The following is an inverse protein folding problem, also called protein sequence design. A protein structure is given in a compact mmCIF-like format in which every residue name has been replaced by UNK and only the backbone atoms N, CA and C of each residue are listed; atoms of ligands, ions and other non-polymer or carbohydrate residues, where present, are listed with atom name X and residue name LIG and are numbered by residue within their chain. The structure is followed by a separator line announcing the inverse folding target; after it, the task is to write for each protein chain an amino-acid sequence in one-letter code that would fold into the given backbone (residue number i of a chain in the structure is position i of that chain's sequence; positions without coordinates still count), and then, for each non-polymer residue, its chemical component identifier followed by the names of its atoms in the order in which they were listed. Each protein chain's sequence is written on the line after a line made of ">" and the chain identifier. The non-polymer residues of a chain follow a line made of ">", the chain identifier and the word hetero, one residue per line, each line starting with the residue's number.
data_IF_854112952282
#
_entry.id   IF_854112952282
#
_cell.length_a   1.000
_cell.length_b   1.000
_cell.length_c   1.000
_cell.angle_alpha   90.00
_cell.angle_beta   90.00
_cell.angle_gamma   90.00
#
_symmetry.space_group_name_H-M   'P 1'
#
loop_
_entity.id
_entity.type
_entity.pdbx_description
1 polymer ?
#
# COMPACT_ATOMS: atom_id res chain seq x y z
N UNK A 1 -4.63 -0.91 0.47
CA UNK A 1 -3.99 0.47 -0.14
C UNK A 1 -3.70 0.23 -1.60
N UNK A 2 -4.66 0.93 -2.26
CA UNK A 2 -4.68 1.18 -3.44
C UNK A 2 -3.69 2.33 -4.17
N UNK A 3 -2.94 2.40 -5.13
CA UNK A 3 -1.76 2.90 -5.47
C UNK A 3 -1.90 3.49 -6.91
N UNK A 4 -1.76 4.78 -7.09
CA UNK A 4 -1.97 5.29 -8.44
C UNK A 4 -0.99 5.11 -9.21
N UNK A 5 -1.67 4.47 -10.42
CA UNK A 5 -0.64 4.21 -11.17
C UNK A 5 -1.06 4.80 -12.97
N UNK A 6 -0.46 5.61 -13.51
CA UNK A 6 -0.92 6.43 -14.49
C UNK A 6 0.08 5.88 -16.03
N UNK A 7 0.71 4.89 -15.44
CA UNK A 7 1.12 4.10 -16.67
C UNK A 7 0.78 2.63 -16.99
N UNK A 8 -0.06 2.42 -16.62
CA UNK A 8 -1.54 1.20 -16.89
C UNK A 8 -2.88 1.44 -16.65
N UNK A 9 -3.61 0.86 -17.69
CA UNK A 9 -5.22 0.51 -17.30
C UNK A 9 -5.20 -0.04 -16.40
N UNK A 10 -4.73 -0.69 -15.40
CA UNK A 10 -5.19 -1.52 -14.68
C UNK A 10 -5.17 -0.67 -13.19
N UNK A 11 -5.95 -0.69 -12.14
CA UNK A 11 -5.73 -0.05 -10.52
C UNK A 11 -4.88 -1.16 -10.13
N UNK A 12 -3.86 -0.70 -9.16
CA UNK A 12 -2.76 -1.48 -8.66
C UNK A 12 -3.31 -1.21 -6.83
N UNK A 13 -2.87 -2.36 -6.10
CA UNK A 13 -2.94 -2.23 -4.34
C UNK A 13 -2.13 -2.47 -3.71
N UNK A 14 -2.00 -2.66 -2.77
CA UNK A 14 -0.79 -3.33 -2.22
C UNK A 14 -1.59 -3.93 -0.22
N UNK A 15 -0.88 -5.15 0.05
CA UNK A 15 -2.38 -5.92 1.33
C UNK A 15 -1.22 -4.88 2.45
N UNK A 16 -1.57 -4.06 3.03
CA UNK A 16 -0.46 -3.27 4.06
C UNK A 16 -0.62 -4.47 5.52
N UNK A 17 -1.11 -4.59 6.06
CA UNK A 17 -1.07 -5.86 6.62
C UNK A 17 -0.93 -7.01 7.09
N UNK A 18 -0.49 -7.47 5.90
CA UNK A 18 0.24 -9.10 5.93
C UNK A 18 2.23 -9.55 5.80
N UNK A 19 2.49 -8.58 7.11
CA UNK A 19 4.27 -8.95 7.06
C UNK A 19 4.40 -10.67 7.06
N UNK A 20 5.21 -10.88 6.78
CA UNK A 20 6.05 -11.91 6.12
C UNK A 20 6.89 -12.57 7.02
N UNK A 21 7.78 -13.70 7.26
CA UNK A 21 8.78 -14.19 8.36
C UNK A 21 10.14 -14.05 6.97
N UNK A 22 9.75 -12.98 5.71
CA UNK A 22 11.23 -13.34 4.58
C UNK A 22 11.73 -11.98 5.51
N UNK A 23 13.15 -12.15 5.58
CA UNK A 23 13.88 -10.95 5.64
C UNK A 23 13.85 -9.89 3.94
N UNK A 24 13.91 -8.74 4.20
CA UNK A 24 14.07 -7.74 3.18
C UNK A 24 15.28 -8.11 2.19
N UNK A 25 16.75 -8.30 3.22
CA UNK A 25 17.78 -9.26 2.18
C UNK A 25 17.43 -10.17 1.43
N UNK A 26 16.55 -11.09 1.68
CA UNK A 26 16.17 -12.47 0.92
C UNK A 26 15.94 -11.51 -0.50
N UNK A 27 14.81 -11.00 -0.55
CA UNK A 27 14.19 -10.44 -1.85
C UNK A 27 15.33 -9.14 -2.38
N UNK A 28 15.97 -8.69 -1.64
CA UNK A 28 16.86 -7.39 -1.75
C UNK A 28 18.06 -7.72 -1.51
N UNK A 29 19.10 -8.34 -1.70
CA UNK A 29 20.40 -8.89 -1.00
C UNK A 29 20.92 -7.18 -0.86
N UNK A 30 20.99 -6.52 -2.00
CA UNK A 30 21.47 -5.06 -2.00
C UNK A 30 21.01 -3.89 -0.97
N UNK A 31 20.38 -4.38 -0.39
CA UNK A 31 19.24 -3.80 0.76
C UNK A 31 20.41 -3.12 1.80
N UNK A 32 20.19 -1.88 2.70
CA UNK A 32 20.77 -1.58 3.79
C UNK A 32 20.94 -2.39 4.60
N UNK A 33 22.09 -2.73 5.31
CA UNK A 33 22.24 -3.32 6.55
C UNK A 33 21.09 -3.35 7.35
N UNK A 34 20.96 -1.68 8.22
CA UNK A 34 19.60 -1.43 8.69
C UNK A 34 18.60 -1.83 8.54
N UNK A 35 18.17 -1.92 6.80
CA UNK A 35 16.68 -3.05 6.37
C UNK A 35 16.96 -4.80 6.33
N UNK A 36 18.45 -4.66 6.84
CA UNK A 36 18.19 -6.28 6.49
C UNK A 36 17.18 -6.94 7.11
N UNK A 37 17.48 -6.58 8.38
CA UNK A 37 16.42 -7.52 9.40
C UNK A 37 15.10 -7.13 9.35
N UNK A 38 14.60 -6.00 8.51
CA UNK A 38 13.10 -5.89 8.51
C UNK A 38 12.58 -7.09 7.82
N UNK A 39 11.33 -7.22 7.90
CA UNK A 39 10.82 -8.34 6.82
C UNK A 39 9.91 -7.20 6.05
N UNK A 40 9.60 -8.84 4.90
CA UNK A 40 8.98 -7.86 3.80
C UNK A 40 7.37 -8.48 3.87
N UNK A 41 6.48 -6.95 3.27
CA UNK A 41 5.21 -7.76 3.45
C UNK A 41 4.41 -8.30 2.32
N UNK A 42 3.72 -9.25 1.56
CA UNK A 42 2.53 -9.84 1.14
C UNK A 42 1.83 -8.68 0.44
N UNK A 43 2.08 -8.16 -0.58
CA UNK A 43 1.62 -7.07 -1.16
C UNK A 43 0.34 -7.45 -1.95
N UNK A 44 0.38 -8.87 -2.38
CA UNK A 44 -0.62 -9.35 -3.31
C UNK A 44 -0.41 -10.59 -4.42
N UNK A 45 -1.14 -11.30 -4.71
CA UNK A 45 -0.79 -12.53 -5.74
C UNK A 45 -0.08 -12.32 -7.11
N UNK A 46 -0.17 -10.68 -7.15
CA UNK A 46 0.17 -10.30 -8.91
C UNK A 46 1.73 -10.31 -8.70
N UNK A 47 2.78 -9.99 -10.16
CA UNK A 47 3.83 -9.98 -9.56
C UNK A 47 5.01 -10.28 -9.04
N UNK A 48 4.66 -11.13 -7.99
CA UNK A 48 5.18 -11.40 -6.51
C UNK A 48 6.94 -11.16 -6.87
N UNK A 49 7.88 -11.03 -8.02
CA UNK A 49 9.27 -11.02 -7.89
C UNK A 49 9.45 -9.47 -7.98
N UNK A 50 8.82 -8.91 -8.08
CA UNK A 50 8.62 -7.42 -8.34
C UNK A 50 8.56 -6.57 -6.69
N UNK A 51 9.43 -5.89 -6.68
CA UNK A 51 9.35 -5.47 -5.01
C UNK A 51 8.81 -4.19 -5.55
N UNK A 52 7.81 -3.63 -4.15
CA UNK A 52 7.44 -2.45 -3.95
C UNK A 52 7.57 -1.85 -2.72
N UNK A 53 8.25 -0.68 -2.84
CA UNK A 53 8.62 0.11 -1.34
C UNK A 53 7.57 1.56 -1.56
N UNK A 54 6.64 1.17 -0.25
CA UNK A 54 5.95 2.77 0.02
C UNK A 54 7.50 2.99 0.82
N UNK A 55 7.19 4.81 1.03
CA UNK A 55 8.44 5.61 1.31
C UNK A 55 7.15 6.61 2.21
N UNK A 56 7.78 6.75 3.19
CA UNK A 56 6.96 8.32 4.23
C UNK A 56 7.94 9.24 4.13
N UNK A 57 8.08 10.27 3.45
CA UNK A 57 8.82 11.29 3.01
C UNK A 57 8.45 12.58 2.31
N UNK A 58 8.57 13.65 3.50
CA UNK A 58 7.85 14.93 2.86
C UNK A 58 8.65 15.70 1.43
N UNK A 59 9.23 15.02 0.64
CA UNK A 59 9.03 15.10 -0.52
C UNK A 59 9.65 13.20 -1.13
N UNK A 60 8.86 13.42 -2.17
CA UNK A 60 8.69 11.69 -3.21
C UNK A 60 10.46 12.27 -3.77
N UNK A 61 10.75 10.44 -3.22
CA UNK A 61 12.25 10.54 -4.20
C UNK A 61 11.95 10.50 -5.37
N UNK A 62 13.14 10.58 -5.74
CA UNK A 62 13.14 10.24 -7.44
C UNK A 62 12.74 8.62 -8.26
N UNK A 63 12.00 8.97 -9.37
CA UNK A 63 11.26 7.83 -9.75
C UNK A 63 10.32 6.95 -8.61
N UNK A 64 9.79 8.40 -7.53
CA UNK A 64 8.62 7.62 -6.80
C UNK A 64 7.32 8.10 -7.48
N UNK A 65 6.33 7.53 -7.11
CA UNK A 65 4.74 8.10 -7.42
C UNK A 65 4.12 8.19 -6.21
N UNK A 66 3.89 9.70 -5.87
CA UNK A 66 3.16 10.68 -4.65
C UNK A 66 1.62 9.32 -4.77
N UNK A 67 1.47 9.39 -3.27
CA UNK A 67 0.26 8.50 -2.89
C UNK A 67 -0.77 9.26 -2.16
N UNK A 68 -0.51 9.95 -1.33
CA UNK A 68 -1.01 11.03 -0.26
C UNK A 68 -0.27 11.42 0.67
N UNK A 69 -0.07 12.87 1.22
CA UNK A 69 0.28 13.59 2.05
C UNK A 69 1.76 13.26 1.42
N UNK A 70 2.19 12.34 2.61
CA UNK A 70 3.75 12.08 2.77
C UNK A 70 4.43 10.86 2.34
N UNK A 71 3.16 10.32 1.88
CA UNK A 71 3.14 8.78 0.96
C UNK A 71 3.66 8.92 -0.45
N UNK A 72 4.87 7.90 -0.70
CA UNK A 72 4.82 7.50 -2.32
C UNK A 72 5.31 6.29 -1.87
N UNK A 73 5.11 5.29 -3.80
CA UNK A 73 5.43 4.49 -3.56
C UNK A 73 6.65 4.44 -4.93
N UNK A 74 7.33 3.28 -5.44
CA UNK A 74 8.38 3.04 -6.58
C UNK A 74 8.31 1.66 -6.52
N UNK A 75 7.77 1.41 -7.81
CA UNK A 75 7.97 -0.22 -8.61
C UNK A 75 9.22 -0.40 -9.19
N UNK A 76 9.42 0.71 -9.81
CA UNK A 76 10.48 0.50 -10.91
C UNK A 76 12.12 -0.14 -9.76
N UNK A 77 12.33 -1.57 -10.54
CA UNK A 77 13.59 -2.14 -9.96
C UNK A 77 14.56 -1.48 -9.56
N UNK A 78 15.03 -0.41 -10.81
CA UNK A 78 16.58 0.51 -10.88
C UNK A 78 15.86 1.89 -9.47
N UNK A 79 15.29 1.89 -9.49
CA UNK A 79 14.31 3.53 -8.50
C UNK A 79 14.49 2.75 -7.14
N UNK A 80 13.94 1.67 -7.16
CA UNK A 80 13.93 0.46 -6.01
C UNK A 80 15.36 0.89 -4.97
N UNK A 81 15.90 0.28 -6.24
CA UNK A 81 17.92 0.04 -6.19
C UNK A 81 18.24 1.47 -5.56
N UNK A 82 18.07 2.52 -5.99
CA UNK A 82 18.57 3.67 -5.76
C UNK A 82 18.48 4.25 -4.49
N UNK A 83 16.94 4.61 -4.45
CA UNK A 83 16.33 4.34 -3.38
C UNK A 83 17.05 4.05 -2.09
N UNK A 84 17.24 3.09 -1.95
CA UNK A 84 17.49 1.83 -0.99
C UNK A 84 19.15 2.52 -0.54
N UNK A 85 19.74 2.67 -2.09
CA UNK A 85 21.41 3.01 -1.70
C UNK A 85 21.42 4.00 -0.61
N UNK A 86 20.38 5.44 -0.95
CA UNK A 86 20.41 6.18 0.21
C UNK A 86 20.60 5.77 1.53
N UNK A 87 19.98 4.95 2.12
CA UNK A 87 20.03 4.28 3.74
C UNK A 87 19.01 4.96 4.06
N UNK A 88 17.85 4.64 3.66
CA UNK A 88 16.31 5.11 4.25
C UNK A 88 16.05 4.63 5.57
N UNK A 89 15.59 5.37 6.65
CA UNK A 89 15.28 4.94 7.99
C UNK A 89 14.33 3.86 8.01
N UNK A 90 14.43 2.66 8.46
CA UNK A 90 13.26 1.74 8.95
C UNK A 90 11.84 1.91 8.81
N UNK A 91 11.62 2.95 9.90
CA UNK A 91 10.36 3.27 10.28
C UNK A 91 9.72 3.89 9.21
N UNK A 92 10.20 4.33 8.11
CA UNK A 92 9.98 5.60 6.98
C UNK A 92 9.83 4.62 5.69
N UNK A 93 9.95 3.25 5.80
CA UNK A 93 9.98 2.49 4.61
C UNK A 93 9.16 1.33 4.83
N UNK A 94 8.57 0.88 3.60
CA UNK A 94 7.51 -0.55 3.87
C UNK A 94 7.87 -1.03 3.01
N UNK A 95 8.34 -2.52 2.80
CA UNK A 95 8.70 -3.13 1.65
C UNK A 95 7.93 -4.55 1.19
N UNK A 96 7.25 -4.37 -0.34
CA UNK A 96 6.34 -4.91 -0.17
C UNK A 96 6.82 -5.98 -1.23
N UNK A 97 5.91 -7.53 -1.56
CA UNK A 97 6.34 -8.15 -2.96
C UNK A 97 5.22 -8.63 -3.11
N UNK A 98 4.83 -8.39 -4.47
CA UNK A 98 3.65 -9.03 -5.47
C UNK A 98 2.78 -7.48 -5.30
N UNK A 99 1.38 -7.45 -5.93
CA UNK A 99 0.43 -6.44 -5.58
C UNK A 99 -1.23 -7.41 -5.95
N UNK A 100 -1.74 -6.61 -5.58
CA UNK A 100 -3.02 -6.85 -6.57
C UNK A 100 -3.48 -5.69 -7.46
N UNK A 101 -4.01 -6.16 -8.75
CA UNK A 101 -4.81 -5.53 -10.14
C UNK A 101 -6.27 -5.78 -9.86
N UNK A 102 -6.69 -4.59 -10.22
CA UNK A 102 -7.83 -4.80 -10.72
C UNK A 102 -8.48 -4.18 -12.16
N UNK A 103 -9.40 -4.69 -13.39
CA UNK A 103 -9.80 -3.51 -14.15
C UNK A 103 -10.70 -2.21 -13.54
N UNK A 104 -11.00 -1.08 -13.71
CA UNK A 104 -11.73 -0.24 -13.20
C UNK A 104 -12.75 -0.37 -13.09
N UNK A 105 -13.65 -0.51 -13.87
CA UNK A 105 -14.99 -1.25 -14.06
C UNK A 105 -15.26 -2.46 -12.99
N UNK A 106 -14.27 -3.59 -12.80
CA UNK A 106 -14.21 -4.46 -12.00
C UNK A 106 -13.98 -4.06 -10.43
N UNK A 107 -13.18 -3.01 -10.05
CA UNK A 107 -13.32 -2.28 -8.47
C UNK A 107 -14.31 -1.99 -7.98
N UNK A 108 -14.75 -0.81 -9.13
CA UNK A 108 -16.30 -0.03 -9.04
C UNK A 108 -17.30 -1.21 -8.66
N UNK A 109 -17.55 -2.13 -9.56
CA UNK A 109 -18.41 -3.26 -8.89
C UNK A 109 -18.41 -3.68 -7.83
N UNK A 110 -17.47 -3.67 -7.53
CA UNK A 110 -17.31 -4.42 -6.02
C UNK A 110 -17.41 -3.69 -4.85
N UNK A 111 -16.35 -2.74 -4.83
CA UNK A 111 -17.53 -1.49 -4.18
C UNK A 111 -18.55 -1.08 -4.18
N UNK A 112 -19.51 -1.35 -5.33
CA UNK A 112 -20.91 -0.71 -5.16
C UNK A 112 -21.99 -2.07 -4.72
N UNK A 113 -21.13 -3.57 -5.15
CA UNK A 113 -21.82 -4.47 -4.20
C UNK A 113 -21.80 -4.67 -2.62
N UNK A 114 -20.75 -3.75 -2.15
CA UNK A 114 -20.79 -3.48 -0.77
C UNK A 114 -18.87 -4.55 -0.22
N UNK A 115 -18.30 -5.10 -1.19
CA UNK A 115 -17.13 -5.59 -0.77
C UNK A 115 -16.27 -5.06 -0.43
N UNK A 116 -16.06 -3.87 -0.13
CA UNK A 116 -15.13 -3.11 -0.07
C UNK A 116 -15.74 -2.19 1.05
N UNK A 117 -15.34 -1.90 2.13
CA UNK A 117 -14.87 -0.60 2.62
C UNK A 117 -13.80 0.27 2.35
N UNK A 118 -14.13 1.86 2.15
CA UNK A 118 -13.73 2.62 1.16
C UNK A 118 -13.37 3.81 2.31
N UNK A 119 -11.98 3.99 2.92
CA UNK A 119 -11.61 4.51 3.86
C UNK A 119 -10.22 5.97 3.45
N UNK A 120 -10.69 6.99 3.55
CA UNK A 120 -9.08 8.03 3.27
C UNK A 120 -8.15 7.21 3.57
N UNK A 121 -6.43 7.46 3.20
CA UNK A 121 -5.56 7.16 3.04
C UNK A 121 -4.93 7.36 4.22
N UNK A 122 -4.30 6.57 5.05
CA UNK A 122 -3.79 7.04 6.62
C UNK A 122 -2.41 6.33 6.29
N UNK A 123 -1.32 7.33 6.46
CA UNK A 123 -0.16 7.25 6.69
C UNK A 123 0.40 6.32 7.52
N UNK A 124 -0.25 6.40 9.00
CA UNK A 124 -0.15 5.77 10.19
C UNK A 124 -0.88 4.30 10.21
N UNK A 125 -1.81 4.05 9.28
CA UNK A 125 -2.66 2.67 9.23
C UNK A 125 -0.95 2.05 8.48
N UNK A 126 -0.41 2.70 6.98
CA UNK A 126 0.07 1.70 6.69
C UNK A 126 1.49 1.81 7.31
N UNK A 127 2.09 2.04 8.35
CA UNK A 127 3.30 2.34 9.15
C UNK A 127 2.58 1.46 10.69
N UNK A 128 1.53 1.19 10.71
CA UNK A 128 1.52 0.86 11.96
C UNK A 128 2.75 -0.56 12.41
N UNK A 129 2.78 -0.38 13.71
CA UNK A 129 3.80 -1.38 14.51
C UNK A 129 2.56 -2.69 14.82
N UNK A 130 1.41 -2.74 14.83
CA UNK A 130 0.82 -3.94 14.90
C UNK A 130 0.14 -4.33 13.42
N UNK A 131 0.41 -4.84 12.58
CA UNK A 131 -0.37 -4.14 11.09
C UNK A 131 -0.94 -5.38 11.17
N UNK A 132 -0.54 -7.04 12.09
CA UNK A 132 -1.83 -7.76 12.35
C UNK A 132 -3.33 -7.59 12.39
N UNK A 133 -3.37 -6.97 13.27
CA UNK A 133 -4.70 -6.14 14.37
C UNK A 133 -5.31 -4.75 13.49
N UNK A 134 -4.57 -4.79 11.91
CA UNK A 134 -4.99 -3.26 12.08
C UNK A 134 -6.35 -3.47 10.70
N UNK A 135 -6.46 -4.73 10.08
CA UNK A 135 -7.78 -5.27 9.75
C UNK A 135 -9.16 -5.22 10.82
N UNK A 136 -8.70 -5.66 11.74
CA UNK A 136 -10.49 -5.43 12.38
C UNK A 136 -10.45 -3.68 12.97
N UNK A 137 -9.05 -3.01 13.40
CA UNK A 137 -9.44 -1.79 13.45
C UNK A 137 -10.20 -0.95 12.05
N UNK A 138 -10.20 -1.04 10.78
CA UNK A 138 -10.01 -0.43 9.89
C UNK A 138 -11.22 -0.78 9.98
N UNK A 139 -11.97 -2.39 9.55
CA UNK A 139 -13.55 -2.64 9.37
C UNK A 139 -14.55 -1.80 10.34
N UNK A 140 -13.87 -1.93 11.89
CA UNK A 140 -14.96 -0.99 13.26
C UNK A 140 -15.09 0.20 12.13
N UNK A 141 -13.99 0.77 12.03
CA UNK A 141 -13.83 2.54 11.43
C UNK A 141 -15.11 2.31 10.26
N UNK A 142 -14.82 1.26 9.85
CA UNK A 142 -16.05 1.35 8.29
C UNK A 142 -17.17 1.22 8.16
N UNK A 143 -17.49 0.08 9.68
CA UNK A 143 -18.94 0.44 9.64
C UNK A 143 -19.26 1.14 10.43
N UNK A 144 -18.74 2.15 10.96
CA UNK A 144 -19.37 2.87 12.07
C UNK A 144 -19.38 4.27 10.72
N UNK A 145 -18.67 4.41 9.89
CA UNK A 145 -19.43 5.96 8.78
C UNK A 145 -20.01 4.88 7.89
N UNK A 146 -19.90 3.75 7.73
CA UNK A 146 -21.54 3.14 6.77
C UNK A 146 -22.79 3.45 7.63
N UNK A 147 -22.75 3.47 9.08
CA UNK A 147 -23.62 3.76 9.79
C UNK A 147 -24.28 5.25 10.22
N UNK A 148 -23.39 6.09 9.91
CA UNK A 148 -23.06 7.16 10.47
C UNK A 148 -23.26 8.19 9.09
N UNK A 149 -23.39 8.01 8.02
CA UNK A 149 -23.32 8.77 6.42
C UNK A 149 -24.79 8.20 5.87
N UNK A 150 -26.04 8.71 5.13
CA UNK A 150 -26.93 8.83 4.47
C UNK A 150 -26.38 7.79 3.18
N UNK A 151 -26.69 6.94 2.72
CA UNK A 151 -26.62 6.66 1.34
C UNK A 151 -26.79 7.84 0.10
N UNK A 152 -25.64 8.17 0.41
CA UNK A 152 -25.28 9.60 -0.88
C UNK A 152 -24.38 8.91 -2.31
N UNK A 153 -25.23 8.37 -3.07
CA UNK A 153 -24.68 7.30 -4.01
C UNK A 153 -23.47 7.99 -5.25
N UNK A 154 -22.79 9.19 -4.41
CA UNK A 154 -21.54 9.67 -5.40
C UNK A 154 -20.00 9.56 -4.35
N UNK A 155 -19.75 8.39 -4.80
CA UNK A 155 -17.97 8.66 -3.69
C UNK A 155 -17.39 8.23 -5.29
N UNK A 156 -16.68 9.57 -5.50
CA UNK A 156 -15.68 9.67 -6.54
C UNK A 156 -14.13 9.81 -5.82
N UNK A 157 -13.40 8.39 -6.93
CA UNK A 157 -12.75 8.13 -5.70
C UNK A 157 -11.43 9.41 -6.02
N UNK A 158 -11.19 10.03 -4.80
CA UNK A 158 -9.95 10.51 -4.52
C UNK A 158 -9.18 9.30 -3.67
N UNK A 159 -7.95 9.71 -3.41
CA UNK A 159 -7.12 8.93 -3.19
C UNK A 159 -7.65 8.11 -1.60
N UNK A 160 -8.05 6.88 -2.03
CA UNK A 160 -8.65 5.59 -0.77
C UNK A 160 -7.73 4.71 -1.15
N UNK A 161 -7.84 4.40 0.33
CA UNK A 161 -7.60 2.97 0.80
C UNK A 161 -8.85 1.97 1.09
N UNK A 162 -9.19 0.90 0.46
CA UNK A 162 -10.15 0.13 0.20
C UNK A 162 -9.52 -1.04 0.95
N UNK A 163 -10.38 -1.95 2.12
CA UNK A 163 -10.21 -2.73 2.66
C UNK A 163 -11.45 -3.63 2.23
N UNK A 164 -11.26 -5.19 2.52
CA UNK A 164 -12.11 -6.24 2.28
C UNK A 164 -13.23 -6.45 3.57
N UNK A 165 -14.05 -6.68 2.99
CA UNK A 165 -15.00 -7.58 3.66
C UNK A 165 -15.04 -8.39 4.34
#
# INVERSE_FOLDING_TARGET
>A
MLLPDSKSPLLAGVIINQPTTIPVKTLLPDAPARLGDAVAYFGGPVEMNSPIVVARMATAPAGATAISGDLSWIDDRAAVTAFLKGNPAPNTVRIYYGRAQWLPIQLRGEIQSGAWYVEPMDADAVFSTEPRKLWRTMVERGQLEETMLPHTGDRTPGALAALIR
#
